data_IF_226244489016
#
_entry.id   IF_226244489016
#
_cell.length_a   1.000
_cell.length_b   1.000
_cell.length_c   1.000
_cell.angle_alpha   90.00
_cell.angle_beta   90.00
_cell.angle_gamma   90.00
#
_symmetry.space_group_name_H-M   'P 1'
#
loop_
_entity.id
_entity.type
_entity.pdbx_description
1 polymer ?
#
# COMPACT_ATOMS: atom_id res chain seq x y z
N UNK A 1 -5.39 3.58 -32.30
CA UNK A 1 -5.86 2.01 -31.64
C UNK A 1 -4.47 1.67 -30.65
N UNK A 2 -5.26 1.14 -29.37
CA UNK A 2 -3.95 0.85 -28.73
C UNK A 2 -2.99 -0.43 -28.23
N UNK A 3 -2.65 -0.85 -29.14
CA UNK A 3 -2.40 -2.52 -29.13
C UNK A 3 -1.05 -2.37 -27.91
N UNK A 4 -1.53 -3.02 -27.26
CA UNK A 4 -0.75 -3.82 -26.03
C UNK A 4 -0.67 -3.06 -25.05
N UNK A 5 -0.99 -1.79 -24.83
CA UNK A 5 -0.79 -0.67 -24.02
C UNK A 5 -1.66 -0.53 -22.93
N UNK A 6 -1.46 -1.79 -22.38
CA UNK A 6 -2.34 -1.99 -20.15
C UNK A 6 -2.17 -0.76 -19.44
N UNK A 7 -2.66 -0.87 -18.68
CA UNK A 7 -3.02 0.30 -17.70
C UNK A 7 -3.84 1.91 -17.55
N UNK A 8 -4.29 1.44 -16.21
CA UNK A 8 -4.94 3.03 -16.82
C UNK A 8 -3.98 4.53 -16.66
N UNK A 9 -4.34 5.13 -17.16
CA UNK A 9 -3.77 6.26 -16.62
C UNK A 9 -3.82 7.48 -15.77
N UNK A 10 -5.17 7.14 -15.31
CA UNK A 10 -6.18 7.82 -13.54
C UNK A 10 -5.33 9.30 -13.84
N UNK A 11 -6.20 9.89 -15.18
CA UNK A 11 -5.88 11.34 -15.39
C UNK A 11 -4.70 12.01 -15.18
N UNK A 12 -3.56 11.47 -14.93
CA UNK A 12 -2.47 11.82 -14.73
C UNK A 12 -1.22 11.63 -15.97
N UNK A 13 -0.01 12.39 -15.95
CA UNK A 13 1.24 12.56 -16.71
C UNK A 13 1.68 11.02 -15.88
N UNK A 14 2.95 10.38 -16.93
CA UNK A 14 3.51 9.56 -16.89
C UNK A 14 4.31 9.79 -15.76
N UNK A 15 5.44 10.54 -15.58
CA UNK A 15 5.60 10.53 -13.80
C UNK A 15 5.10 11.10 -13.00
N UNK A 16 4.12 11.36 -13.24
CA UNK A 16 2.89 11.78 -11.61
C UNK A 16 2.59 10.10 -11.44
N UNK A 17 1.85 9.75 -12.04
CA UNK A 17 1.58 8.76 -12.23
C UNK A 17 2.26 7.24 -11.43
N UNK A 18 3.91 7.30 -12.04
CA UNK A 18 4.85 6.72 -11.59
C UNK A 18 5.11 7.46 -10.03
N UNK A 19 4.97 8.28 -9.55
CA UNK A 19 5.32 8.79 -8.05
C UNK A 19 4.25 8.15 -7.58
N UNK A 20 2.88 8.55 -7.73
CA UNK A 20 1.36 7.66 -6.97
C UNK A 20 1.62 6.49 -6.63
N UNK A 21 1.68 5.38 -7.58
CA UNK A 21 1.83 4.10 -7.47
C UNK A 21 3.03 3.74 -6.52
N UNK A 22 4.58 4.81 -6.74
CA UNK A 22 4.87 4.33 -5.58
C UNK A 22 5.02 4.62 -4.54
N UNK A 23 4.26 5.68 -4.21
CA UNK A 23 3.86 6.55 -2.64
C UNK A 23 2.75 5.23 -2.34
N UNK A 24 1.42 5.06 -2.77
CA UNK A 24 0.39 3.83 -2.65
C UNK A 24 1.06 2.98 -2.56
N UNK A 25 2.00 2.29 -3.26
CA UNK A 25 3.11 0.57 -2.60
C UNK A 25 3.40 1.31 -1.07
N UNK A 26 4.58 2.19 -1.15
CA UNK A 26 5.21 2.22 0.30
C UNK A 26 4.47 2.29 1.46
N UNK A 27 3.58 2.95 1.48
CA UNK A 27 1.74 3.32 2.18
C UNK A 27 1.46 1.99 2.76
N UNK A 28 0.89 1.03 1.66
CA UNK A 28 0.54 -0.24 1.84
C UNK A 28 1.78 -1.24 2.42
N UNK A 29 2.93 -1.29 2.22
CA UNK A 29 4.13 -1.85 2.49
C UNK A 29 4.23 -1.61 4.28
N UNK A 30 3.66 0.02 4.37
CA UNK A 30 4.05 0.16 6.02
C UNK A 30 2.83 -0.03 6.75
N UNK A 31 1.66 0.20 6.36
CA UNK A 31 0.61 -0.03 7.15
C UNK A 31 -0.43 -1.61 6.76
N UNK A 32 0.25 -2.38 6.08
CA UNK A 32 -0.21 -4.16 5.44
C UNK A 32 -1.94 -3.54 4.81
N UNK A 33 -2.29 -2.26 5.09
CA UNK A 33 -3.77 -2.01 4.23
C UNK A 33 -4.13 -0.75 4.35
N UNK A 34 -4.55 0.08 2.76
CA UNK A 34 -4.82 1.19 2.86
C UNK A 34 -6.08 1.12 2.06
N UNK A 35 -6.95 2.32 2.02
CA UNK A 35 -8.44 2.52 1.62
C UNK A 35 -7.99 3.61 0.75
N UNK A 36 -8.18 3.29 -0.81
CA UNK A 36 -8.17 4.37 -1.76
C UNK A 36 -9.55 3.91 -2.79
N UNK A 37 -9.26 4.52 -3.87
CA UNK A 37 -10.14 4.43 -5.07
C UNK A 37 -10.23 3.27 -5.76
N UNK A 38 -11.46 2.30 -6.15
CA UNK A 38 -11.12 1.17 -6.70
C UNK A 38 -10.14 1.49 -8.11
N UNK A 39 -10.06 2.26 -8.91
CA UNK A 39 -9.05 2.19 -9.99
C UNK A 39 -7.72 2.44 -9.86
N UNK A 40 -7.55 3.24 -8.43
CA UNK A 40 -6.16 2.81 -8.15
C UNK A 40 -5.72 1.33 -7.28
N UNK A 41 -6.60 1.15 -6.45
CA UNK A 41 -6.40 -0.60 -5.99
C UNK A 41 -6.04 -1.56 -6.99
N UNK A 42 -7.12 -1.12 -8.40
CA UNK A 42 -6.83 -1.98 -9.08
C UNK A 42 -5.18 -2.07 -9.72
N UNK A 43 -4.84 -0.88 -10.19
CA UNK A 43 -3.81 -0.54 -10.93
C UNK A 43 -2.74 -1.11 -9.72
N UNK A 44 -2.98 -0.43 -8.26
CA UNK A 44 -1.77 -1.06 -7.17
C UNK A 44 -1.42 -2.44 -7.06
N UNK A 45 -2.52 -2.91 -7.50
CA UNK A 45 -2.03 -4.72 -7.13
C UNK A 45 -1.48 -5.06 -7.95
N UNK A 46 -1.18 -4.94 -9.27
CA UNK A 46 -0.49 -5.58 -9.89
C UNK A 46 1.01 -4.76 -10.07
N UNK A 47 1.26 -3.57 -9.69
CA UNK A 47 2.11 -3.27 -9.20
C UNK A 47 2.97 -3.71 -7.76
N UNK A 48 2.20 -4.06 -6.52
CA UNK A 48 2.86 -4.46 -5.38
C UNK A 48 3.03 -5.81 -5.87
N UNK A 49 2.22 -6.65 -6.27
CA UNK A 49 2.59 -8.45 -6.68
C UNK A 49 4.09 -8.28 -7.58
N UNK A 50 4.02 -7.67 -8.11
CA UNK A 50 5.35 -7.25 -8.34
C UNK A 50 6.58 -7.28 -7.51
N UNK A 51 6.65 -6.37 -6.81
CA UNK A 51 7.26 -5.79 -6.04
C UNK A 51 7.97 -7.12 -5.23
N UNK A 52 6.56 -7.75 -4.18
CA UNK A 52 6.99 -9.18 -3.84
C UNK A 52 7.17 -10.19 -4.21
N UNK A 53 6.71 -10.68 -5.48
CA UNK A 53 7.99 -11.26 -5.87
C UNK A 53 9.11 -11.22 -6.34
N UNK A 54 9.72 -9.96 -6.40
CA UNK A 54 11.18 -9.40 -6.86
C UNK A 54 11.61 -9.69 -5.38
N UNK A 55 11.29 -8.87 -4.18
CA UNK A 55 11.67 -9.31 -2.64
C UNK A 55 11.60 -10.91 -2.16
N UNK A 56 10.97 -11.69 -3.04
CA UNK A 56 10.80 -13.61 -2.79
C UNK A 56 12.07 -14.06 -3.53
N UNK A 57 13.01 -13.42 -4.43
CA UNK A 57 14.53 -13.83 -5.15
C UNK A 57 15.42 -13.86 -4.19
N UNK A 58 15.12 -12.96 -2.60
CA UNK A 58 16.37 -12.46 -1.99
C UNK A 58 17.89 -12.26 -2.30
N UNK A 59 17.89 -11.78 -3.38
CA UNK A 59 19.17 -11.27 -4.07
C UNK A 59 19.31 -9.96 -4.13
N UNK A 60 20.68 -9.24 -4.69
CA UNK A 60 21.14 -7.95 -4.79
C UNK A 60 20.26 -7.42 -5.87
N UNK A 61 20.01 -8.26 -7.14
CA UNK A 61 18.89 -8.03 -8.19
C UNK A 61 17.74 -7.75 -8.21
N UNK A 62 16.91 -8.71 -7.03
CA UNK A 62 15.77 -8.71 -6.27
C UNK A 62 15.49 -6.80 -5.59
N UNK A 63 16.66 -6.75 -5.09
CA UNK A 63 16.34 -5.52 -3.59
C UNK A 63 16.74 -3.80 -4.99
N UNK A 64 17.47 -4.17 -5.76
CA UNK A 64 17.82 -3.11 -7.09
C UNK A 64 16.67 -3.16 -8.01
N UNK A 65 15.43 -3.89 -8.35
CA UNK A 65 14.42 -3.96 -9.18
C UNK A 65 13.30 -3.02 -8.13
N UNK A 66 13.60 -3.57 -6.71
CA UNK A 66 12.01 -2.70 -5.99
C UNK A 66 12.78 -1.62 -5.80
N UNK A 67 13.86 -0.86 -5.25
CA UNK A 67 14.39 0.75 -5.13
C UNK A 67 14.08 1.23 -6.44
N UNK A 68 14.39 0.44 -7.92
CA UNK A 68 14.37 1.20 -8.78
C UNK A 68 12.23 1.84 -9.19
N UNK A 69 11.61 1.03 -8.36
CA UNK A 69 10.33 0.94 -8.98
C UNK A 69 9.77 2.26 -7.51
N UNK A 70 10.42 1.97 -6.16
CA UNK A 70 9.85 2.60 -5.10
C UNK A 70 10.73 4.35 -5.25
N UNK A 71 10.19 5.17 -5.52
CA UNK A 71 10.77 6.29 -5.70
C UNK A 71 11.17 7.07 -4.30
N UNK A 72 12.23 7.93 -3.98
CA UNK A 72 12.42 9.04 -2.90
C UNK A 72 13.32 7.87 -1.75
N UNK A 73 13.53 8.82 -0.67
CA UNK A 73 14.46 8.14 0.49
C UNK A 73 14.28 7.26 1.09
N UNK A 74 12.83 7.03 1.40
CA UNK A 74 12.15 5.39 1.76
C UNK A 74 12.48 4.37 0.89
N UNK A 75 12.74 4.10 -0.23
CA UNK A 75 12.96 2.64 -1.15
C UNK A 75 14.24 2.16 -0.53
N UNK A 76 15.15 2.24 0.43
CA UNK A 76 15.51 1.26 1.07
C UNK A 76 15.24 0.67 2.50
N UNK A 77 14.20 1.32 2.72
CA UNK A 77 13.59 1.07 3.98
C UNK A 77 12.33 0.24 3.47
N UNK A 78 11.61 0.13 2.51
CA UNK A 78 10.15 -0.22 2.27
C UNK A 78 11.15 -1.69 1.31
N UNK A 79 12.01 -1.40 0.60
CA UNK A 79 12.95 -3.06 0.34
C UNK A 79 13.19 -3.81 1.53
N UNK A 80 13.76 -2.97 2.67
CA UNK A 80 13.98 -4.08 3.41
C UNK A 80 12.91 -4.56 4.24
N UNK A 81 11.66 -3.75 4.17
CA UNK A 81 10.52 -4.28 4.86
C UNK A 81 9.82 -5.68 4.24
N UNK A 82 10.14 -5.34 3.02
CA UNK A 82 9.48 -6.56 1.53
C UNK A 82 10.25 -7.93 1.86
N UNK A 83 11.43 -7.64 1.78
CA UNK A 83 12.38 -8.82 1.91
C UNK A 83 12.46 -9.51 2.90
N UNK A 84 12.24 -8.71 4.37
CA UNK A 84 12.65 -9.51 5.19
C UNK A 84 11.50 -9.76 6.23
N UNK A 85 10.38 -8.68 6.18
CA UNK A 85 9.19 -9.17 6.99
C UNK A 85 7.97 -9.70 6.12
N UNK A 86 7.86 -9.45 4.69
CA UNK A 86 6.81 -9.75 4.00
C UNK A 86 7.29 -11.27 2.77
N UNK A 87 8.00 -11.13 2.29
CA UNK A 87 8.35 -11.76 1.46
C UNK A 87 8.69 -13.24 2.24
N UNK A 88 9.02 -13.69 3.83
CA UNK A 88 9.08 -15.13 3.68
C UNK A 88 7.86 -15.62 4.40
N UNK A 89 6.54 -15.11 4.31
CA UNK A 89 5.32 -15.15 4.61
C UNK A 89 4.57 -15.68 3.64
N UNK A 90 5.05 -15.01 2.34
CA UNK A 90 4.63 -15.84 0.89
C UNK A 90 5.56 -16.72 0.27
N UNK A 91 6.50 -17.45 0.91
CA UNK A 91 7.45 -18.37 -0.17
C UNK A 91 6.54 -19.02 -0.68
N UNK A 92 5.66 -19.89 0.23
CA UNK A 92 5.14 -20.89 -0.93
C UNK A 92 4.19 -20.63 -1.00
N UNK A 93 3.42 -19.09 -1.40
CA UNK A 93 2.35 -18.81 -2.30
C UNK A 93 2.65 -18.32 -3.93
N UNK A 94 2.14 -18.89 -4.91
CA UNK A 94 2.79 -18.34 -6.15
C UNK A 94 2.22 -17.28 -6.84
N UNK A 95 1.06 -16.27 -6.09
CA UNK A 95 0.84 -14.95 -6.61
C UNK A 95 -0.25 -14.88 -5.55
N UNK A 96 -1.64 -13.54 -6.20
CA UNK A 96 -2.45 -13.40 -4.94
C UNK A 96 -2.01 -12.92 -3.34
N UNK A 97 -0.88 -12.04 -4.09
CA UNK A 97 -0.45 -11.71 -2.15
C UNK A 97 -1.31 -10.45 -1.73
N UNK A 98 -2.49 -9.96 -2.37
CA UNK A 98 -3.08 -8.86 -2.02
C UNK A 98 -4.66 -9.22 -2.35
N UNK A 99 -5.44 -8.62 -1.47
CA UNK A 99 -6.67 -8.51 -1.78
C UNK A 99 -7.37 -7.17 -1.90
N UNK A 100 -8.35 -7.25 -2.51
CA UNK A 100 -9.44 -6.13 -2.88
C UNK A 100 -10.85 -6.17 -1.97
N UNK A 101 -10.84 -5.58 -1.04
CA UNK A 101 -12.59 -4.89 -0.67
C UNK A 101 -13.04 -3.80 -1.14
N UNK A 102 -14.06 -3.95 -1.70
CA UNK A 102 -14.94 -3.20 -2.23
C UNK A 102 -15.89 -2.68 -0.95
N UNK A 103 -15.65 -1.43 -0.73
CA UNK A 103 -16.11 -0.34 0.06
C UNK A 103 -17.45 0.14 -0.40
N UNK A 104 -18.07 1.16 0.69
CA UNK A 104 -19.31 1.91 0.31
C UNK A 104 -18.48 3.33 -0.86
N UNK A 105 -19.51 4.15 -1.34
CA UNK A 105 -19.28 5.28 -1.87
C UNK A 105 -18.79 6.04 -1.24
N UNK A 106 -17.79 6.72 -1.38
CA UNK A 106 -17.61 8.54 -0.81
C UNK A 106 -18.13 9.43 -0.33
N UNK A 107 -18.93 9.79 0.55
CA UNK A 107 -20.09 10.40 0.70
C UNK A 107 -20.21 11.68 0.20
N UNK A 108 -19.03 12.64 -0.31
CA UNK A 108 -19.24 13.61 -1.34
C UNK A 108 -19.02 13.43 -2.85
N UNK A 109 -18.44 13.08 -3.22
CA UNK A 109 -18.18 12.69 -4.56
C UNK A 109 -18.43 11.01 -5.35
N UNK A 110 -19.50 10.09 -4.55
CA UNK A 110 -19.93 9.26 -4.90
C UNK A 110 -19.06 8.64 -5.60
N UNK A 111 -17.01 8.65 -5.40
CA UNK A 111 -16.19 7.63 -6.10
C UNK A 111 -16.13 6.18 -5.25
N UNK A 112 -16.05 5.49 -6.21
CA UNK A 112 -16.19 4.12 -5.59
C UNK A 112 -14.46 4.12 -5.12
N UNK A 113 -14.61 3.46 -3.70
CA UNK A 113 -13.94 3.12 -2.69
C UNK A 113 -13.30 1.73 -2.82
N UNK A 114 -12.13 1.22 -2.40
CA UNK A 114 -12.10 0.20 -1.88
C UNK A 114 -10.30 0.18 -1.09
N UNK A 115 -10.37 -0.81 -0.16
CA UNK A 115 -9.43 -1.86 0.77
C UNK A 115 -8.79 -2.54 0.03
N UNK A 116 -7.26 -2.14 0.10
CA UNK A 116 -6.38 -2.96 -0.44
C UNK A 116 -5.29 -3.82 0.93
N UNK A 117 -5.53 -4.48 0.82
CA UNK A 117 -4.31 -5.55 1.86
C UNK A 117 -3.94 -6.72 1.13
N UNK A 118 -2.30 -7.03 2.06
CA UNK A 118 -1.94 -8.44 2.22
C UNK A 118 -2.95 -9.18 2.96
N UNK A 119 -2.77 -10.14 1.97
CA UNK A 119 -3.35 -11.67 2.48
C UNK A 119 -2.38 -12.32 3.55
N UNK A 120 -3.31 -13.14 4.73
CA UNK A 120 -2.43 -13.77 5.43
C UNK A 120 -0.99 -12.81 6.47
N UNK A 121 -1.39 -11.34 6.37
CA UNK A 121 -0.48 -10.40 7.42
C UNK A 121 -1.53 -10.10 8.07
N UNK A 122 -1.44 -9.33 9.66
CA UNK A 122 -2.00 -8.59 10.47
C UNK A 122 -1.74 -7.04 10.06
N UNK A 123 -2.63 -6.23 10.15
CA UNK A 123 -2.55 -5.13 10.16
C UNK A 123 -1.83 -4.51 11.15
N UNK A 124 -0.85 -3.66 11.20
CA UNK A 124 -0.38 -2.92 12.56
C UNK A 124 -1.72 -2.15 12.40
N UNK A 125 -2.05 -2.88 13.88
CA UNK A 125 -3.22 -2.18 14.89
C UNK A 125 -1.60 -0.71 15.63
N UNK A 126 -2.04 0.27 14.98
CA UNK A 126 -1.84 1.62 15.21
C UNK A 126 -2.94 1.93 16.22
N UNK A 127 -2.74 1.53 17.76
CA UNK A 127 -3.52 2.07 19.23
C UNK A 127 -3.31 3.52 18.82
N UNK A 128 -4.10 3.98 17.63
CA UNK A 128 -3.95 6.03 18.16
C UNK A 128 -4.49 6.34 19.70
N UNK A 129 -4.22 6.48 20.66
CA UNK A 129 -4.27 7.07 21.57
C UNK A 129 -5.74 7.52 21.81
N UNK A 130 -6.90 7.17 22.64
CA UNK A 130 -7.87 7.34 23.06
C UNK A 130 -7.53 7.47 24.54
N UNK A 131 -6.55 8.27 24.93
CA UNK A 131 -6.26 8.77 26.27
C UNK A 131 -5.74 9.65 26.33
N UNK A 132 -6.36 11.12 26.01
CA UNK A 132 -6.35 12.62 26.19
C UNK A 132 -8.03 13.25 26.44
N UNK A 133 -8.59 12.63 26.81
CA UNK A 133 -10.32 13.41 27.03
C UNK A 133 -10.98 12.88 28.29
N UNK A 134 -10.31 12.82 29.72
CA UNK A 134 -11.00 12.61 30.61
C UNK A 134 -10.75 13.46 31.60
N UNK A 135 -9.79 14.33 31.96
CA UNK A 135 -9.03 14.67 32.84
C UNK A 135 -8.82 16.35 32.79
N UNK A 136 -10.42 17.04 32.59
CA UNK A 136 -10.85 18.24 32.83
C UNK A 136 -12.06 18.97 32.59
N UNK A 137 -12.70 18.07 34.17
CA UNK A 137 -13.34 18.85 34.78
C UNK A 137 -14.14 18.20 35.98
N UNK A 138 -13.21 18.83 37.09
CA UNK A 138 -13.13 18.71 38.72
C UNK A 138 -12.48 19.86 39.11
N UNK A 139 -12.64 20.93 39.28
CA UNK A 139 -12.39 21.85 40.56
C UNK A 139 -12.45 23.28 40.27
N UNK A 140 -13.76 24.51 40.62
CA UNK A 140 -13.90 25.34 40.67
C UNK A 140 -15.12 25.25 41.45
N UNK A 141 -14.94 25.73 42.87
CA UNK A 141 -16.00 25.86 44.03
C UNK A 141 -15.20 25.74 45.35
N UNK A 142 -15.03 27.09 45.23
CA UNK A 142 -15.32 27.74 46.54
C UNK A 142 -14.55 29.61 46.04
#
# INVERSE_FOLDING_TARGET
MRHQKKGRKLNRTASHRKALMSNLASSLVIHKKIQTTEAKSKELRGFVERLVTYAKRDDVHGRRLIQKRILGKRSKEIANILIHDIAPIYKNRNGGYTRLIKLDNRKNDNAPVSLIEFVDIAPLVIEEAAEDASDKDSGVKD
#
